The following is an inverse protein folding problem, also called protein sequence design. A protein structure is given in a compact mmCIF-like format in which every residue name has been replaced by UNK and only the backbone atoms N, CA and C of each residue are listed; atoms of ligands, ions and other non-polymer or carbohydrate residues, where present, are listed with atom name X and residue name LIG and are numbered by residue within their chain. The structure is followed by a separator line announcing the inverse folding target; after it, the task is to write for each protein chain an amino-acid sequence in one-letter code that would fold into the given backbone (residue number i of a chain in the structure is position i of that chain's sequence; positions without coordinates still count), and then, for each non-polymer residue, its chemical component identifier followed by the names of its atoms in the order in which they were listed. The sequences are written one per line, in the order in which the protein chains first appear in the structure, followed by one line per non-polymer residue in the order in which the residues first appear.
data_IF_485706439802
#
_entry.id   IF_485706439802
#
_cell.length_a   1.000
_cell.length_b   1.000
_cell.length_c   1.000
_cell.angle_alpha   90.00
_cell.angle_beta   90.00
_cell.angle_gamma   90.00
#
_symmetry.space_group_name_H-M   'P 1'
#
loop_
_entity.id
_entity.type
_entity.pdbx_description
1 polymer ?
#
# COMPACT_ATOMS: atom_id res chain seq x y z
N UNK A 1 -3.88 7.55 37.23
CA UNK A 1 -4.38 6.55 36.26
C UNK A 1 -3.10 5.90 35.52
N UNK A 2 -2.59 4.79 35.03
CA UNK A 2 -2.11 4.58 34.12
C UNK A 2 -2.52 4.74 32.55
N UNK A 3 -2.13 5.66 31.45
CA UNK A 3 -2.76 5.77 30.44
C UNK A 3 -1.68 4.61 29.77
N UNK A 4 -2.78 3.82 29.49
CA UNK A 4 -1.78 2.75 28.17
C UNK A 4 -1.87 3.65 26.41
N UNK A 5 -0.64 3.19 26.68
CA UNK A 5 0.09 3.60 25.31
C UNK A 5 0.23 2.02 24.72
N UNK A 6 -0.83 2.23 23.30
CA UNK A 6 -0.52 1.33 21.99
C UNK A 6 0.86 1.61 21.43
N UNK A 7 0.67 0.50 20.51
CA UNK A 7 2.00 0.38 19.68
C UNK A 7 1.75 0.78 18.81
N UNK A 8 0.54 0.93 18.22
CA UNK A 8 0.25 1.47 17.10
C UNK A 8 -1.39 2.20 17.24
N UNK A 9 -2.26 3.19 16.83
CA UNK A 9 -3.56 3.19 16.97
C UNK A 9 -3.96 3.42 15.13
N UNK A 10 -5.09 2.93 15.31
CA UNK A 10 -5.67 3.67 13.50
C UNK A 10 -6.00 5.22 13.61
N UNK A 11 -5.57 6.44 12.69
CA UNK A 11 -5.55 7.79 12.77
C UNK A 11 -6.91 7.75 11.79
N UNK A 12 -7.85 7.56 11.88
CA UNK A 12 -9.14 7.91 10.79
C UNK A 12 -9.77 9.17 11.60
N UNK A 13 -9.64 10.04 10.40
CA UNK A 13 -10.50 11.38 10.44
C UNK A 13 -11.80 11.56 9.45
N UNK A 14 -12.51 12.25 10.48
CA UNK A 14 -13.75 12.66 9.50
C UNK A 14 -13.58 12.77 7.96
N UNK A 15 -12.62 13.22 7.65
CA UNK A 15 -11.93 13.63 6.56
C UNK A 15 -12.23 12.29 5.97
N UNK A 16 -11.40 11.14 6.28
CA UNK A 16 -11.11 10.19 5.54
C UNK A 16 -12.84 9.48 5.20
N UNK A 17 -13.52 9.28 6.29
CA UNK A 17 -14.65 9.10 6.28
C UNK A 17 -15.60 9.81 5.36
N UNK A 18 -15.82 10.73 5.64
CA UNK A 18 -16.05 11.41 4.53
C UNK A 18 -15.88 10.94 3.14
N UNK A 19 -14.38 10.90 2.65
CA UNK A 19 -13.79 11.01 1.57
C UNK A 19 -14.41 9.11 0.76
N UNK A 20 -14.31 7.91 1.87
CA UNK A 20 -14.99 6.88 1.16
C UNK A 20 -16.36 6.92 1.55
N UNK A 21 -16.87 7.96 1.91
CA UNK A 21 -18.35 7.64 1.65
C UNK A 21 -18.59 8.10 0.38
N UNK A 22 -18.16 9.27 -0.29
CA UNK A 22 -18.50 9.84 -1.63
C UNK A 22 -18.19 9.22 -2.41
N UNK A 23 -17.12 8.36 -2.27
CA UNK A 23 -16.60 7.38 -2.87
C UNK A 23 -17.72 6.07 -4.02
N UNK A 24 -18.42 5.89 -2.70
CA UNK A 24 -19.12 4.74 -2.28
C UNK A 24 -20.37 5.36 -3.15
N UNK A 25 -20.89 6.57 -2.70
CA UNK A 25 -21.62 6.93 -3.29
C UNK A 25 -21.81 7.51 -4.63
N UNK A 26 -20.58 7.77 -5.04
CA UNK A 26 -20.64 7.83 -6.65
C UNK A 26 -20.90 6.67 -7.33
N UNK A 27 -21.09 5.65 -6.95
CA UNK A 27 -21.00 4.80 -7.72
C UNK A 27 -19.89 4.01 -8.51
N UNK A 28 -18.95 4.05 -8.12
CA UNK A 28 -17.74 3.90 -8.30
C UNK A 28 -17.05 2.18 -8.20
N UNK A 29 -16.00 1.80 -8.43
CA UNK A 29 -15.92 0.43 -8.73
C UNK A 29 -15.16 0.10 -7.70
N UNK A 30 -15.64 -0.02 -6.18
CA UNK A 30 -14.68 -0.79 -5.17
C UNK A 30 -13.41 -1.56 -5.36
N UNK A 31 -13.44 -2.12 -6.29
CA UNK A 31 -12.32 -3.05 -6.25
C UNK A 31 -10.60 -2.58 -6.89
N UNK A 32 -10.84 -1.65 -7.97
CA UNK A 32 -9.79 -0.87 -8.41
C UNK A 32 -9.87 0.04 -8.89
N UNK A 33 -9.08 0.58 -10.28
CA UNK A 33 -8.73 1.63 -10.70
C UNK A 33 -8.49 3.04 -10.56
N UNK A 34 -9.19 3.85 -10.50
CA UNK A 34 -9.37 4.87 -10.16
C UNK A 34 -8.21 5.68 -9.06
N UNK A 35 -9.05 5.11 -7.84
CA UNK A 35 -8.45 5.76 -6.58
C UNK A 35 -7.54 4.73 -6.55
N UNK A 36 -6.66 3.60 -6.95
CA UNK A 36 -5.81 3.06 -7.01
C UNK A 36 -4.63 4.16 -7.64
N UNK A 37 -4.88 4.49 -8.89
CA UNK A 37 -3.96 5.11 -9.65
C UNK A 37 -3.51 6.56 -8.92
N UNK A 38 -4.91 7.29 -8.47
CA UNK A 38 -4.39 7.94 -7.36
C UNK A 38 -3.06 7.60 -6.38
N UNK A 39 -3.35 6.93 -5.93
CA UNK A 39 -2.56 6.58 -4.60
C UNK A 39 -1.17 6.23 -5.04
N UNK A 40 -1.12 5.28 -6.45
CA UNK A 40 0.25 5.15 -7.14
C UNK A 40 1.12 6.07 -7.19
N UNK A 41 0.23 7.21 -8.34
CA UNK A 41 0.74 8.60 -8.00
C UNK A 41 1.04 9.27 -6.88
N UNK A 42 -0.12 9.62 -5.95
CA UNK A 42 0.82 10.06 -4.64
C UNK A 42 1.87 9.42 -3.97
N UNK A 43 2.00 8.26 -4.14
CA UNK A 43 3.24 7.82 -3.27
C UNK A 43 4.14 7.92 -4.16
N UNK A 44 4.22 7.92 -5.84
CA UNK A 44 5.35 8.12 -6.77
C UNK A 44 5.76 9.39 -6.76
N UNK A 45 4.87 10.50 -6.16
CA UNK A 45 5.30 12.11 -6.75
C UNK A 45 5.89 12.14 -4.65
N UNK A 46 5.58 11.68 -3.87
CA UNK A 46 6.22 11.39 -2.48
C UNK A 46 7.44 11.18 -2.24
N UNK A 47 7.20 10.00 -2.82
CA UNK A 47 9.22 9.28 -2.70
C UNK A 47 10.09 9.53 -3.76
N UNK A 48 9.15 10.89 -4.91
CA UNK A 48 10.02 11.43 -5.69
C UNK A 48 10.99 10.26 -6.61
N UNK A 49 10.07 9.11 -7.39
CA UNK A 49 10.44 8.12 -7.91
C UNK A 49 9.41 7.88 -9.08
N UNK A 50 10.25 7.59 -10.22
CA UNK A 50 8.93 7.29 -11.85
C UNK A 50 7.62 6.70 -11.32
N UNK A 51 7.79 5.62 -10.57
CA UNK A 51 6.31 4.76 -11.04
C UNK A 51 6.62 3.98 -9.52
N UNK A 52 5.03 4.05 -9.09
CA UNK A 52 4.59 3.05 -7.89
C UNK A 52 3.54 1.97 -8.53
N UNK A 53 3.12 1.17 -7.82
CA UNK A 53 2.69 0.04 -7.85
C UNK A 53 1.57 -0.67 -6.60
N UNK A 54 1.07 -0.71 -6.36
CA UNK A 54 0.09 -1.22 -5.58
C UNK A 54 -0.24 -2.79 -5.55
N UNK A 55 0.12 -3.30 -4.32
CA UNK A 55 -0.20 -4.89 -4.71
C UNK A 55 -1.00 -4.96 -2.98
N UNK A 56 -1.87 -6.23 -3.10
CA UNK A 56 -2.95 -6.50 -2.45
C UNK A 56 -1.89 -6.73 -0.97
N UNK A 57 -0.80 -6.85 -0.90
CA UNK A 57 -0.21 -7.10 0.09
C UNK A 57 1.28 -7.50 -0.18
N UNK A 58 2.16 -6.98 0.95
CA UNK A 58 3.70 -7.03 1.04
C UNK A 58 3.97 -8.54 0.60
N UNK A 59 3.84 -9.52 1.03
CA UNK A 59 4.15 -10.82 0.36
C UNK A 59 4.22 -10.94 -1.16
N UNK A 60 3.26 -10.66 -1.53
CA UNK A 60 2.86 -10.65 -3.10
C UNK A 60 4.07 -9.15 -3.96
N UNK A 61 3.73 -8.22 -3.20
CA UNK A 61 4.88 -7.11 -4.06
C UNK A 61 6.59 -7.65 -3.40
N UNK A 62 6.70 -8.25 -2.60
CA UNK A 62 8.01 -9.07 -2.75
C UNK A 62 8.03 -9.90 -3.84
N UNK A 63 7.14 -11.14 -3.84
CA UNK A 63 7.22 -11.70 -4.71
C UNK A 63 7.74 -11.39 -6.24
N UNK A 64 6.54 -10.36 -6.74
CA UNK A 64 6.68 -9.67 -7.74
C UNK A 64 8.35 -9.03 -7.78
N UNK A 65 8.93 -8.38 -7.03
CA UNK A 65 9.61 -7.72 -6.99
C UNK A 65 11.02 -8.50 -7.68
N UNK A 66 11.18 -10.19 -6.84
CA UNK A 66 12.05 -10.99 -7.19
C UNK A 66 12.05 -11.37 -8.55
N UNK A 67 10.56 -11.36 -9.01
CA UNK A 67 10.12 -11.68 -10.27
C UNK A 67 11.08 -10.54 -11.52
N UNK A 68 10.26 -9.82 -10.81
CA UNK A 68 10.78 -8.68 -12.13
C UNK A 68 12.67 -8.47 -12.29
N UNK A 69 12.96 -8.59 -10.97
CA UNK A 69 14.53 -8.44 -11.06
C UNK A 69 15.15 -10.26 -11.72
N UNK A 70 14.51 -11.49 -12.26
CA UNK A 70 14.25 -12.88 -12.61
C UNK A 70 15.60 -13.31 -11.44
N UNK A 71 15.41 -12.82 -10.20
CA UNK A 71 15.71 -13.85 -9.35
C UNK A 71 14.92 -15.13 -9.57
N UNK A 72 16.30 -16.27 -9.46
CA UNK A 72 15.50 -17.53 -9.14
C UNK A 72 16.22 -18.71 -8.41
N UNK A 73 15.90 -19.43 -9.14
CA UNK A 73 16.79 -20.87 -9.12
C UNK A 73 18.29 -20.65 -9.04
N UNK A 74 18.91 -21.00 -8.01
CA UNK A 74 20.44 -20.80 -8.15
C UNK A 74 21.07 -19.58 -7.61
N UNK A 75 20.25 -18.80 -7.33
CA UNK A 75 20.01 -17.30 -6.71
C UNK A 75 20.53 -17.08 -5.06
N UNK A 76 20.80 -16.38 -4.49
CA UNK A 76 20.36 -15.87 -3.23
C UNK A 76 19.81 -14.38 -2.58
N UNK A 77 19.14 -14.50 -1.80
CA UNK A 77 18.74 -13.43 -1.06
C UNK A 77 18.59 -13.32 0.38
N UNK A 78 19.39 -11.76 0.30
CA UNK A 78 19.49 -11.44 2.02
C UNK A 78 17.86 -11.01 2.58
N UNK A 79 18.02 -11.57 3.76
CA UNK A 79 16.84 -11.58 3.99
C UNK A 79 16.69 -11.67 5.96
N UNK A 80 15.80 -10.50 6.78
CA UNK A 80 15.78 -10.37 8.17
C UNK A 80 15.77 -12.19 8.98
N UNK A 81 16.03 -12.33 9.42
CA UNK A 81 15.82 -13.37 10.54
C UNK A 81 15.01 -13.40 11.38
N UNK A 82 13.94 -13.13 11.05
CA UNK A 82 13.04 -12.93 12.35
C UNK A 82 11.55 -13.35 11.49
#
# INVERSE_FOLDING_TARGET
MRKTLNQYEPDITEADIKAVSEYLRSGGYVTEFKKTRELEKSISDYCQIKDAVIFPNGTLSLFAILKSLNIGQGDSVIVPNY
#
